data_IF_516458764363
#
_entry.id   IF_516458764363
#
_cell.length_a   1.000
_cell.length_b   1.000
_cell.length_c   1.000
_cell.angle_alpha   90.00
_cell.angle_beta   90.00
_cell.angle_gamma   90.00
#
_symmetry.space_group_name_H-M   'P 1'
#
loop_
_entity.id
_entity.type
_entity.pdbx_description
1 polymer ?
#
# COMPACT_ATOMS: atom_id res chain seq x y z
N UNK A 1 -44.40 3.32 -19.34
CA UNK A 1 -43.81 2.65 -18.37
C UNK A 1 -43.67 3.78 -16.65
N UNK A 2 -44.17 3.10 -16.30
CA UNK A 2 -44.28 3.98 -14.51
C UNK A 2 -42.96 4.01 -14.05
N UNK A 3 -42.23 4.88 -13.47
CA UNK A 3 -40.86 5.03 -12.58
C UNK A 3 -40.93 4.08 -11.59
N UNK A 4 -40.35 2.96 -11.48
CA UNK A 4 -39.84 2.19 -10.49
C UNK A 4 -39.23 3.34 -9.63
N UNK A 5 -40.06 4.41 -8.36
CA UNK A 5 -39.63 4.56 -7.41
C UNK A 5 -38.88 3.97 -6.12
N UNK A 6 -37.63 3.94 -6.15
CA UNK A 6 -36.66 3.00 -4.83
C UNK A 6 -37.48 3.25 -3.44
N UNK A 7 -37.61 2.40 -3.30
CA UNK A 7 -38.16 2.08 -1.69
C UNK A 7 -37.24 2.90 -0.94
N UNK A 8 -37.70 3.69 0.46
CA UNK A 8 -37.70 4.70 1.38
C UNK A 8 -36.30 3.99 1.92
N UNK A 9 -35.66 4.89 1.76
CA UNK A 9 -33.95 4.72 2.91
C UNK A 9 -34.18 4.56 4.58
N UNK A 10 -33.73 3.17 4.55
CA UNK A 10 -33.85 2.72 5.88
C UNK A 10 -33.22 3.73 6.59
N UNK A 11 -33.39 3.90 8.40
CA UNK A 11 -32.47 4.92 8.62
C UNK A 11 -31.14 3.86 9.25
N UNK A 12 -30.09 5.31 9.49
CA UNK A 12 -28.69 4.69 9.56
C UNK A 12 -28.70 3.73 10.88
N UNK A 13 -29.53 3.85 11.66
CA UNK A 13 -30.21 2.61 13.35
C UNK A 13 -30.62 1.15 12.79
N UNK A 14 -31.53 1.14 11.20
CA UNK A 14 -31.67 -0.26 11.01
C UNK A 14 -30.15 -0.70 10.05
N UNK A 15 -30.07 0.35 9.43
CA UNK A 15 -28.58 -0.76 8.61
C UNK A 15 -27.70 -1.37 9.63
N UNK A 16 -27.66 -0.55 10.78
CA UNK A 16 -26.03 -0.99 12.09
C UNK A 16 -27.34 -2.17 12.94
N UNK A 17 -28.49 -2.70 13.15
CA UNK A 17 -28.81 -3.25 13.26
C UNK A 17 -29.50 -4.41 12.46
N UNK A 18 -28.91 -4.40 11.15
CA UNK A 18 -29.17 -5.11 10.44
C UNK A 18 -27.95 -6.03 9.93
N UNK A 19 -26.81 -4.54 9.96
CA UNK A 19 -25.36 -5.50 9.75
C UNK A 19 -24.89 -6.05 11.41
N UNK A 20 -25.43 -5.71 12.18
CA UNK A 20 -25.12 -6.79 13.37
C UNK A 20 -25.72 -8.14 13.73
N UNK A 21 -26.61 -8.08 13.30
CA UNK A 21 -27.44 -9.62 13.15
C UNK A 21 -27.05 -10.62 11.66
N UNK A 22 -26.20 -9.86 10.96
CA UNK A 22 -25.89 -10.73 9.43
C UNK A 22 -24.59 -11.48 9.63
N UNK A 23 -23.98 -11.10 10.95
CA UNK A 23 -22.52 -11.86 11.17
C UNK A 23 -21.59 -12.11 12.25
N UNK A 24 -22.03 -11.13 13.21
CA UNK A 24 -21.15 -11.03 14.46
C UNK A 24 -21.89 -11.93 15.49
N UNK A 25 -21.00 -13.10 15.93
CA UNK A 25 -21.15 -13.82 17.02
C UNK A 25 -20.81 -12.69 18.40
N UNK A 26 -21.56 -12.86 19.62
CA UNK A 26 -21.95 -12.69 20.70
C UNK A 26 -20.33 -12.21 21.20
N UNK A 27 -19.31 -13.03 20.85
CA UNK A 27 -18.15 -13.01 20.83
C UNK A 27 -16.57 -11.70 20.04
N UNK A 28 -17.06 -11.94 18.67
CA UNK A 28 -16.68 -10.83 17.78
C UNK A 28 -17.11 -9.77 18.76
N UNK A 29 -18.20 -9.28 18.98
CA UNK A 29 -18.88 -8.10 19.20
C UNK A 29 -17.71 -7.67 20.45
N UNK A 30 -17.75 -8.66 21.39
CA UNK A 30 -16.69 -8.38 22.53
C UNK A 30 -15.21 -7.93 22.29
N UNK A 31 -14.92 -9.07 21.17
CA UNK A 31 -13.50 -8.58 21.06
C UNK A 31 -13.40 -7.48 20.46
N UNK A 32 -14.35 -7.20 19.53
CA UNK A 32 -14.24 -5.71 18.85
C UNK A 32 -14.24 -4.43 19.89
N UNK A 33 -15.52 -4.61 20.65
CA UNK A 33 -15.06 -3.79 22.02
C UNK A 33 -14.15 -3.21 22.94
N UNK A 34 -13.49 -4.54 22.92
CA UNK A 34 -11.76 -4.50 23.39
C UNK A 34 -10.94 -3.91 22.55
N UNK A 35 -10.62 -4.23 21.33
CA UNK A 35 -9.70 -3.55 20.27
C UNK A 35 -10.29 -1.96 20.20
N UNK A 36 -11.41 -1.43 20.65
CA UNK A 36 -12.14 -0.34 20.39
C UNK A 36 -11.36 0.68 21.62
N UNK A 37 -11.22 -0.21 22.76
CA UNK A 37 -11.24 0.70 24.08
C UNK A 37 -9.41 0.60 23.52
N UNK A 38 -8.70 0.00 23.10
CA UNK A 38 -7.59 -0.19 23.29
C UNK A 38 -6.98 0.97 22.10
N UNK A 39 -7.14 0.68 21.05
CA UNK A 39 -7.13 1.87 19.60
C UNK A 39 -7.73 3.50 20.45
N UNK A 40 -8.84 3.25 21.30
CA UNK A 40 -8.74 4.87 21.91
C UNK A 40 -7.39 5.29 23.28
N UNK A 41 -7.22 4.48 23.55
CA UNK A 41 -5.85 4.20 24.63
C UNK A 41 -4.54 4.81 23.47
N UNK A 42 -4.26 3.80 22.64
CA UNK A 42 -3.42 4.39 21.62
C UNK A 42 -3.36 5.66 21.33
N UNK A 43 -4.25 5.96 20.60
CA UNK A 43 -4.86 7.40 20.25
C UNK A 43 -4.81 8.36 21.01
N UNK A 44 -5.22 8.40 22.02
CA UNK A 44 -5.09 9.54 23.18
C UNK A 44 -3.24 9.73 23.83
N UNK A 45 -2.69 8.73 23.88
CA UNK A 45 -1.26 8.76 24.19
C UNK A 45 -0.38 9.25 22.73
N UNK A 46 -0.96 8.93 21.79
CA UNK A 46 -0.04 9.52 20.52
C UNK A 46 -0.65 11.12 20.55
N UNK A 47 -1.96 11.36 20.58
CA UNK A 47 -2.30 13.08 20.72
C UNK A 47 -1.82 13.33 21.87
N UNK A 48 -1.29 13.42 22.91
CA UNK A 48 -0.26 13.39 24.08
C UNK A 48 1.07 13.60 23.55
N UNK A 49 1.46 12.42 23.15
CA UNK A 49 3.02 12.97 22.56
C UNK A 49 3.01 14.06 21.57
N UNK A 50 2.26 13.85 20.84
CA UNK A 50 2.23 15.34 19.09
C UNK A 50 1.39 16.35 20.01
N UNK A 51 1.03 16.52 20.96
CA UNK A 51 0.76 18.01 21.67
C UNK A 51 2.36 18.59 22.51
N UNK A 52 3.07 17.38 22.82
CA UNK A 52 4.88 18.21 23.39
C UNK A 52 5.13 18.76 22.21
N UNK A 53 5.53 19.80 22.39
CA UNK A 53 6.11 20.77 21.89
C UNK A 53 7.62 20.04 20.87
N UNK A 54 7.77 19.74 20.00
CA UNK A 54 9.42 19.47 19.40
C UNK A 54 9.79 20.86 19.04
N UNK A 55 10.57 20.84 19.75
CA UNK A 55 11.90 22.24 19.60
C UNK A 55 13.24 21.58 19.13
N UNK A 56 13.34 20.32 18.50
CA UNK A 56 14.65 19.81 18.25
C UNK A 56 14.34 20.15 16.99
N UNK A 57 14.95 21.09 16.62
CA UNK A 57 15.22 21.00 15.23
C UNK A 57 16.00 19.74 14.19
N UNK A 58 16.62 18.87 14.89
CA UNK A 58 17.52 17.92 14.42
C UNK A 58 16.39 16.41 14.73
N UNK A 59 14.85 16.71 15.13
CA UNK A 59 14.18 15.76 14.67
C UNK A 59 12.48 16.28 14.09
N UNK A 60 12.16 15.36 13.33
CA UNK A 60 10.99 15.29 12.64
C UNK A 60 9.58 14.85 13.05
N UNK A 61 8.53 15.19 13.01
CA UNK A 61 7.20 13.64 13.35
C UNK A 61 6.67 14.02 11.85
N UNK A 62 6.74 12.78 11.35
CA UNK A 62 6.09 12.16 10.42
C UNK A 62 5.05 11.35 10.08
N UNK A 63 4.32 11.75 8.83
CA UNK A 63 3.25 10.56 8.45
C UNK A 63 3.46 9.61 7.25
N UNK A 64 3.46 8.62 7.86
CA UNK A 64 3.52 7.36 5.92
C UNK A 64 2.60 6.71 6.25
N UNK A 65 2.05 5.99 4.94
CA UNK A 65 1.38 5.58 3.92
C UNK A 65 1.38 4.13 4.00
N UNK A 66 1.08 3.61 3.69
CA UNK A 66 0.69 1.53 3.21
C UNK A 66 -0.18 1.33 2.54
N UNK A 67 -0.33 1.28 1.57
CA UNK A 67 -1.19 0.49 0.51
C UNK A 67 -1.03 -0.69 -0.08
N UNK A 68 -1.94 -1.72 0.06
CA UNK A 68 -1.94 -3.06 -0.10
C UNK A 68 -1.98 -3.46 -1.43
N UNK A 69 -1.50 -4.42 -1.55
CA UNK A 69 -2.14 -4.99 -3.32
C UNK A 69 -3.14 -5.80 -3.44
N UNK A 70 -3.83 -5.59 -4.58
CA UNK A 70 -5.58 -6.56 -4.68
C UNK A 70 -6.20 -6.28 -6.23
N UNK A 71 -5.26 -6.19 -7.23
CA UNK A 71 -5.56 -5.93 -8.01
C UNK A 71 -6.19 -4.71 -8.65
N UNK A 72 -7.84 -5.23 -9.44
CA UNK A 72 -9.17 -3.85 -9.33
C UNK A 72 -9.27 -3.58 -8.32
N UNK A 73 -9.20 -4.02 -7.24
CA UNK A 73 -9.61 -3.87 -5.66
C UNK A 73 -8.88 -2.19 -5.12
N UNK A 74 -7.89 -1.66 -6.08
CA UNK A 74 -6.97 -0.73 -6.47
C UNK A 74 -8.60 0.98 -6.41
N UNK A 75 -9.49 0.57 -6.67
CA UNK A 75 -10.62 1.12 -6.12
C UNK A 75 -11.20 0.97 -4.65
N UNK A 76 -10.75 0.08 -4.13
CA UNK A 76 -11.45 0.18 -2.77
C UNK A 76 -10.45 1.39 -1.91
N UNK A 77 -9.17 0.88 -2.15
CA UNK A 77 -8.22 2.40 -1.58
C UNK A 77 -8.16 3.74 -2.02
N UNK A 78 -8.65 4.09 -3.32
CA UNK A 78 -8.95 5.46 -4.02
C UNK A 78 -10.38 5.75 -3.25
N UNK A 79 -11.13 4.52 -3.02
CA UNK A 79 -12.73 5.51 -2.20
C UNK A 79 -12.68 5.90 -0.91
N UNK A 80 -11.29 4.94 -0.19
CA UNK A 80 -11.22 4.95 1.48
C UNK A 80 -10.64 6.62 1.35
N UNK A 81 -9.45 6.52 0.39
CA UNK A 81 -8.83 7.92 0.43
C UNK A 81 -9.78 9.02 0.27
N UNK A 82 -10.67 8.97 -0.81
CA UNK A 82 -11.41 10.23 -1.46
C UNK A 82 -12.57 10.40 0.09
N UNK A 83 -13.21 9.59 0.72
CA UNK A 83 -13.65 9.54 2.14
C UNK A 83 -13.30 10.52 3.04
N UNK A 84 -11.91 10.23 3.26
CA UNK A 84 -10.95 10.67 3.91
C UNK A 84 -10.85 12.46 3.68
N UNK A 85 -10.38 12.69 2.38
CA UNK A 85 -10.57 13.92 1.84
C UNK A 85 -11.96 14.64 1.94
N UNK A 86 -12.59 13.50 2.09
CA UNK A 86 -14.31 14.54 1.99
C UNK A 86 -14.24 15.13 3.66
N UNK A 87 -13.85 14.41 4.33
CA UNK A 87 -13.92 14.59 6.26
C UNK A 87 -12.64 15.95 6.26
N UNK A 88 -11.53 15.57 5.50
CA UNK A 88 -10.53 16.50 5.69
C UNK A 88 -11.00 18.34 4.70
N UNK A 89 -11.58 17.73 3.61
CA UNK A 89 -11.70 19.22 3.10
C UNK A 89 -10.60 19.32 1.75
N UNK A 90 -9.78 18.86 2.04
CA UNK A 90 -8.63 18.82 1.09
C UNK A 90 -7.91 17.38 0.68
N UNK A 91 -6.56 17.94 -0.04
CA UNK A 91 -5.82 16.47 -0.42
C UNK A 91 -5.14 15.84 0.65
N UNK A 92 -5.33 14.60 0.62
CA UNK A 92 -4.70 13.57 1.51
C UNK A 92 -3.23 13.09 1.48
N UNK A 93 -2.98 13.18 -0.15
CA UNK A 93 -1.93 12.84 -0.04
C UNK A 93 -0.60 13.70 0.22
N UNK A 94 -0.75 14.82 0.20
CA UNK A 94 0.24 15.96 0.59
C UNK A 94 1.11 15.98 2.15
N UNK A 95 0.16 14.97 2.79
CA UNK A 95 0.07 15.05 4.28
C UNK A 95 0.95 13.96 4.27
N UNK A 96 1.45 13.16 3.47
CA UNK A 96 2.63 11.67 3.88
C UNK A 96 4.23 12.12 3.53
N UNK A 97 4.95 11.40 4.24
CA UNK A 97 6.48 11.67 4.00
C UNK A 97 7.05 10.74 3.25
N UNK A 98 6.69 9.43 3.46
CA UNK A 98 6.79 8.01 3.06
C UNK A 98 5.40 7.15 2.60
N UNK A 99 5.33 6.85 1.56
CA UNK A 99 4.41 5.62 1.04
C UNK A 99 5.15 4.91 0.58
N UNK A 100 4.41 3.61 1.34
CA UNK A 100 4.75 2.41 0.69
C UNK A 100 3.92 2.20 -0.32
N UNK A 101 4.11 0.80 -1.35
CA UNK A 101 2.84 0.08 -1.79
C UNK A 101 3.29 -1.07 -2.69
N UNK A 102 2.69 -1.96 -2.64
CA UNK A 102 2.75 -3.13 -2.97
C UNK A 102 1.11 -3.39 -4.38
N UNK A 103 1.88 -3.86 -5.32
CA UNK A 103 1.14 -4.30 -6.42
C UNK A 103 -0.03 -2.93 -6.69
N UNK A 104 -1.61 -3.33 -6.81
CA UNK A 104 -2.29 -2.29 -7.33
C UNK A 104 -1.99 -0.61 -6.25
N UNK A 105 -1.62 -1.63 -4.88
CA UNK A 105 -1.10 -0.18 -4.00
C UNK A 105 0.22 0.83 -4.56
N UNK A 106 0.85 0.29 -5.03
CA UNK A 106 2.43 1.18 -6.12
C UNK A 106 1.74 2.04 -7.11
N UNK A 107 1.10 1.11 -8.04
CA UNK A 107 0.14 2.17 -9.00
C UNK A 107 -0.59 3.03 -8.40
N UNK A 108 -1.14 3.45 -7.35
CA UNK A 108 -2.02 3.67 -6.77
C UNK A 108 -1.13 5.35 -6.36
N UNK A 109 0.19 4.95 -5.01
CA UNK A 109 1.08 5.67 -4.94
C UNK A 109 1.63 6.18 -6.02
N UNK A 110 2.00 5.65 -6.85
CA UNK A 110 2.76 6.34 -8.36
C UNK A 110 1.90 7.34 -8.89
N UNK A 111 0.85 6.54 -8.90
CA UNK A 111 -0.03 7.94 -10.35
C UNK A 111 -0.31 9.43 -8.98
N UNK A 112 -0.55 8.88 -8.10
CA UNK A 112 -0.65 10.10 -6.88
C UNK A 112 0.27 11.42 -6.70
N UNK A 113 1.40 10.13 -6.53
CA UNK A 113 3.13 11.20 -6.67
C UNK A 113 3.16 11.74 -8.44
N UNK A 114 2.55 11.21 -8.86
CA UNK A 114 3.09 12.08 -10.27
C UNK A 114 1.85 12.62 -10.70
N UNK A 115 1.12 13.44 -9.67
CA UNK A 115 0.15 14.80 -9.88
C UNK A 115 -1.16 14.11 -9.90
N UNK A 116 -1.54 13.06 -10.30
CA UNK A 116 -3.57 12.64 -10.41
C UNK A 116 -4.37 12.91 -9.59
N UNK A 117 -5.39 13.07 -9.60
CA UNK A 117 -6.42 13.26 -8.40
C UNK A 117 -6.50 11.78 -7.89
N UNK A 118 -7.44 11.37 -7.09
CA UNK A 118 -8.01 10.26 -6.63
C UNK A 118 -9.11 9.82 -7.78
N UNK A 119 -9.59 11.08 -8.00
CA UNK A 119 -10.88 10.79 -8.89
C UNK A 119 -10.30 10.10 -10.67
N UNK A 120 -9.42 11.05 -10.85
CA UNK A 120 -8.70 10.48 -12.38
C UNK A 120 -8.01 9.33 -11.94
N UNK A 121 -7.50 8.52 -10.96
CA UNK A 121 -6.99 7.16 -10.97
C UNK A 121 -8.08 5.99 -10.96
N UNK A 122 -9.32 6.58 -10.07
CA UNK A 122 -10.93 5.96 -10.13
C UNK A 122 -11.08 5.91 -11.94
N UNK A 123 -10.83 6.21 -12.57
CA UNK A 123 -11.06 6.76 -14.14
C UNK A 123 -10.16 5.73 -14.58
N UNK A 124 -8.70 5.78 -14.64
CA UNK A 124 -7.87 5.02 -14.93
C UNK A 124 -8.06 3.35 -14.52
N UNK A 125 -8.43 3.08 -13.27
CA UNK A 125 -8.85 2.07 -13.22
C UNK A 125 -10.13 0.87 -13.49
N UNK A 126 -11.37 2.07 -13.71
CA UNK A 126 -12.13 1.38 -14.97
C UNK A 126 -11.44 1.38 -16.23
N UNK A 127 -11.19 1.90 -16.99
CA UNK A 127 -10.37 1.62 -18.47
C UNK A 127 -9.09 0.61 -18.18
N UNK A 128 -8.45 0.26 -16.69
CA UNK A 128 -7.82 -0.84 -17.17
C UNK A 128 -8.51 -2.39 -16.73
N UNK A 129 -10.02 -2.08 -16.09
CA UNK A 129 -10.39 -3.20 -15.97
C UNK A 129 -10.98 -3.88 -17.88
N UNK A 130 -11.02 -2.92 -18.25
CA UNK A 130 -11.92 -3.37 -19.92
C UNK A 130 -10.38 -3.46 -20.72
N UNK A 131 -9.64 -2.96 -20.44
CA UNK A 131 -8.21 -3.46 -21.84
C UNK A 131 -6.69 -4.31 -20.63
N UNK A 132 -7.05 -4.26 -20.17
CA UNK A 132 -5.74 -5.67 -19.38
C UNK A 132 -6.33 -6.66 -19.11
N UNK A 133 -7.70 -6.23 -18.11
CA UNK A 133 -8.07 -7.92 -17.61
C UNK A 133 -9.09 -8.22 -19.21
N UNK A 134 -8.22 -9.49 -19.50
CA UNK A 134 -9.29 -10.37 -20.95
C UNK A 134 -9.52 -11.72 -20.06
N UNK A 135 -10.88 -12.61 -21.13
CA UNK A 135 -10.98 -13.70 -20.84
C UNK A 135 -10.16 -14.89 -20.22
N UNK A 136 -8.95 -14.84 -20.66
CA UNK A 136 -8.01 -15.54 -20.28
C UNK A 136 -7.11 -15.44 -19.62
N UNK A 137 -6.16 -16.32 -19.13
CA UNK A 137 -5.24 -16.50 -17.65
C UNK A 137 -4.17 -17.01 -18.66
N UNK A 138 -2.62 -16.58 -18.51
CA UNK A 138 -2.27 -14.90 -17.99
C UNK A 138 -2.76 -14.02 -18.79
N UNK A 139 -3.49 -13.07 -18.39
CA UNK A 139 -3.64 -11.86 -19.19
C UNK A 139 -2.58 -11.28 -20.27
N UNK A 140 -2.61 -10.24 -21.30
CA UNK A 140 -1.50 -10.17 -21.92
C UNK A 140 -0.75 -8.95 -21.44
N UNK A 141 0.04 -9.62 -21.04
CA UNK A 141 1.81 -8.79 -20.44
C UNK A 141 1.74 -7.02 -21.16
N UNK A 142 1.62 -7.40 -22.36
CA UNK A 142 2.11 -6.42 -23.00
C UNK A 142 1.41 -4.76 -23.25
N UNK A 143 -0.18 -5.68 -22.99
CA UNK A 143 -1.02 -4.70 -22.71
C UNK A 143 -0.92 -3.52 -21.68
N UNK A 144 -0.79 -4.27 -20.47
CA UNK A 144 -0.93 -3.78 -19.14
C UNK A 144 1.01 -2.76 -19.19
N UNK A 145 1.52 -3.35 -19.66
CA UNK A 145 2.98 -2.88 -19.78
C UNK A 145 2.43 -1.35 -20.66
N UNK A 146 2.22 -1.25 -21.86
CA UNK A 146 1.77 -0.26 -22.65
C UNK A 146 0.43 0.61 -21.81
N UNK A 147 -0.43 0.14 -21.29
CA UNK A 147 -1.14 1.21 -20.40
C UNK A 147 -0.48 1.47 -19.08
N UNK A 148 0.41 1.14 -18.71
CA UNK A 148 0.82 1.44 -17.56
C UNK A 148 2.04 2.83 -18.11
N UNK A 149 2.99 2.74 -19.34
CA UNK A 149 3.67 3.35 -19.84
C UNK A 149 2.74 4.87 -20.18
N UNK A 150 1.57 4.72 -20.90
CA UNK A 150 0.60 5.61 -21.52
C UNK A 150 0.27 6.82 -20.41
N UNK A 151 -0.03 6.23 -19.17
CA UNK A 151 -0.67 6.52 -18.03
C UNK A 151 0.51 7.41 -17.50
N UNK A 152 1.62 7.08 -16.95
CA UNK A 152 2.39 7.67 -16.30
C UNK A 152 4.21 7.84 -16.95
N UNK A 153 3.91 7.82 -18.24
CA UNK A 153 5.76 8.12 -19.22
C UNK A 153 6.21 6.98 -19.35
N UNK A 154 6.61 7.00 -20.40
CA UNK A 154 7.40 5.60 -21.13
C UNK A 154 8.73 6.18 -20.62
N UNK A 155 9.44 6.96 -20.76
CA UNK A 155 10.63 7.46 -20.24
C UNK A 155 10.78 8.11 -18.92
N UNK A 156 9.96 7.85 -18.45
CA UNK A 156 9.95 8.67 -16.72
C UNK A 156 10.74 7.57 -15.68
N UNK A 157 11.73 7.91 -14.56
CA UNK A 157 12.44 7.13 -14.20
C UNK A 157 11.55 6.88 -12.71
N UNK A 158 11.86 6.16 -11.91
CA UNK A 158 11.20 6.16 -10.29
C UNK A 158 11.97 7.17 -9.51
N UNK A 159 12.87 7.41 -9.91
CA UNK A 159 13.73 8.83 -9.27
C UNK A 159 13.02 10.43 -9.44
N UNK A 160 12.57 10.15 -10.68
CA UNK A 160 11.60 11.49 -11.20
C UNK A 160 10.63 11.71 -10.31
N UNK A 161 10.10 11.04 -9.59
CA UNK A 161 8.84 11.42 -8.65
C UNK A 161 10.14 11.64 -7.26
N UNK A 162 10.38 12.78 -7.16
CA UNK A 162 11.31 13.74 -5.77
C UNK A 162 10.41 13.35 -4.24
N UNK A 163 9.23 13.18 -4.43
CA UNK A 163 8.19 13.53 -3.10
C UNK A 163 7.03 12.92 -3.52
N UNK A 164 6.23 11.79 -2.60
CA UNK A 164 7.19 11.78 -1.16
C UNK A 164 7.95 10.81 -1.61
N UNK A 165 8.71 10.31 -0.32
CA UNK A 165 9.76 8.55 -0.51
C UNK A 165 8.86 7.90 -0.80
N UNK A 166 9.21 6.96 -1.99
CA UNK A 166 8.30 6.06 -2.12
C UNK A 166 9.12 4.96 -2.28
N UNK A 167 8.19 3.66 -1.76
CA UNK A 167 8.80 2.50 -1.49
C UNK A 167 7.87 1.36 -1.85
N UNK A 168 8.00 0.83 -3.51
CA UNK A 168 7.45 -0.19 -3.76
C UNK A 168 8.51 -1.61 -3.69
N UNK A 169 6.98 -2.70 -3.39
CA UNK A 169 7.41 -4.58 -2.68
C UNK A 169 7.61 -4.77 -4.44
N UNK A 170 8.51 -5.86 -4.53
CA UNK A 170 8.30 -6.86 -4.92
C UNK A 170 9.07 -7.91 -5.05
N UNK A 171 8.56 -9.49 -5.34
CA UNK A 171 9.67 -10.91 -5.03
C UNK A 171 10.41 -11.30 -5.89
N UNK A 172 11.92 -11.49 -5.46
CA UNK A 172 12.78 -11.67 -6.46
C UNK A 172 12.61 -13.34 -6.44
N UNK A 173 12.64 -14.13 -7.08
CA UNK A 173 12.17 -15.45 -7.61
C UNK A 173 13.18 -16.14 -7.92
N UNK A 174 14.36 -15.76 -8.38
CA UNK A 174 15.34 -16.26 -8.86
C UNK A 174 16.25 -17.07 -8.09
N UNK A 175 16.14 -16.82 -6.76
CA UNK A 175 16.86 -17.96 -5.66
C UNK A 175 15.45 -18.28 -4.94
N UNK A 176 16.12 -19.29 -3.94
CA UNK A 176 15.06 -19.96 -2.92
C UNK A 176 16.18 -19.91 -1.81
N UNK A 177 15.01 -19.56 -0.39
CA UNK A 177 13.81 -19.10 -0.75
C UNK A 177 13.93 -18.08 -1.47
N UNK A 178 12.67 -17.44 -2.17
CA UNK A 178 11.89 -16.39 -2.63
C UNK A 178 12.50 -15.13 -1.41
N UNK A 179 13.07 -13.89 -2.40
CA UNK A 179 13.27 -12.62 -1.54
C UNK A 179 12.48 -11.39 -2.00
N UNK A 180 12.54 -10.64 -0.26
CA UNK A 180 11.99 -9.30 -0.79
C UNK A 180 12.75 -8.42 -1.29
N UNK A 181 12.36 -7.26 -2.00
CA UNK A 181 13.31 -6.38 -2.54
C UNK A 181 12.06 -5.05 -2.96
N UNK A 182 12.94 -4.50 -2.33
CA UNK A 182 12.33 -2.60 -2.20
C UNK A 182 12.73 -1.85 -3.67
N UNK A 183 11.89 -1.14 -4.05
CA UNK A 183 12.63 -0.34 -5.06
C UNK A 183 12.25 1.09 -4.77
N UNK A 184 12.43 2.31 -4.58
CA UNK A 184 13.16 3.64 -3.80
C UNK A 184 12.93 4.25 -4.74
N UNK A 185 12.38 5.49 -4.61
CA UNK A 185 12.49 6.79 -5.19
C UNK A 185 13.50 7.89 -4.91
N UNK A 186 14.53 7.14 -3.81
CA UNK A 186 15.86 7.79 -2.80
C UNK A 186 16.81 7.13 -2.67
N UNK A 187 17.84 7.39 -2.30
CA UNK A 187 19.41 6.88 -1.83
C UNK A 187 19.34 7.53 0.19
N UNK A 188 20.03 6.32 0.51
CA UNK A 188 20.38 7.30 1.81
C UNK A 188 22.05 8.04 1.30
N UNK A 189 22.15 9.09 2.29
CA UNK A 189 22.81 10.10 2.33
C UNK A 189 24.18 9.79 2.48
N UNK A 190 24.60 9.21 1.16
CA UNK A 190 26.16 8.51 1.42
C UNK A 190 26.81 7.80 -0.27
N UNK A 191 27.75 7.70 -0.36
CA UNK A 191 28.27 7.20 -1.79
C UNK A 191 27.45 6.21 -2.11
N UNK A 192 27.54 5.70 -3.54
CA UNK A 192 26.44 4.56 -4.46
C UNK A 192 27.04 3.57 -3.77
N UNK A 193 28.26 3.24 -4.18
CA UNK A 193 28.87 2.30 -3.30
C UNK A 193 28.33 1.17 -2.43
N UNK A 194 28.30 2.62 -0.97
CA UNK A 194 27.67 1.99 0.27
C UNK A 194 25.91 2.00 -0.02
N UNK A 195 25.54 2.69 -0.36
CA UNK A 195 23.87 2.70 -1.09
C UNK A 195 23.36 1.37 -1.63
N UNK A 196 24.59 0.45 -2.58
CA UNK A 196 24.50 -0.65 -3.60
C UNK A 196 24.65 -1.59 -2.23
N UNK A 197 25.54 -1.79 -1.54
CA UNK A 197 25.80 -2.56 -0.22
C UNK A 197 24.64 -3.11 0.58
N UNK A 198 24.24 -1.98 0.95
CA UNK A 198 22.87 -1.80 1.54
C UNK A 198 21.79 -1.97 0.81
N UNK A 199 21.74 -2.06 -0.13
CA UNK A 199 20.41 -2.41 -0.96
C UNK A 199 19.78 -1.35 -1.56
N UNK A 200 19.92 -0.18 -1.52
CA UNK A 200 19.42 0.64 -1.82
C UNK A 200 20.22 0.67 -3.61
N UNK A 201 19.53 0.10 -4.42
CA UNK A 201 19.75 0.00 -5.93
C UNK A 201 19.09 1.77 -6.45
N UNK A 202 20.52 1.86 -7.25
CA UNK A 202 20.35 2.79 -8.24
C UNK A 202 18.83 3.19 -8.71
N UNK A 203 17.92 3.57 -8.21
CA UNK A 203 16.58 3.91 -8.70
C UNK A 203 16.55 5.02 -9.83
N UNK A 204 17.91 6.00 -9.90
CA UNK A 204 18.14 6.93 -11.15
C UNK A 204 18.67 5.83 -12.68
N UNK A 205 18.44 4.33 -12.88
CA UNK A 205 18.16 4.03 -13.91
C UNK A 205 17.03 3.12 -13.69
N UNK A 206 15.91 3.45 -13.29
CA UNK A 206 14.80 2.11 -13.03
C UNK A 206 13.77 3.07 -13.96
N UNK A 207 12.89 2.35 -14.56
CA UNK A 207 12.06 3.28 -15.49
C UNK A 207 11.01 2.79 -14.58
N UNK A 208 9.71 3.69 -14.15
CA UNK A 208 8.81 3.87 -13.50
C UNK A 208 7.97 2.79 -13.37
N UNK A 209 7.68 2.62 -15.13
CA UNK A 209 6.48 1.73 -15.28
C UNK A 209 7.25 0.23 -15.02
N UNK A 210 8.52 0.19 -15.24
CA UNK A 210 9.23 -0.98 -15.02
C UNK A 210 9.26 -1.40 -13.66
N UNK A 211 9.41 -0.57 -12.47
CA UNK A 211 9.00 -1.16 -11.12
C UNK A 211 8.32 -1.52 -11.01
N UNK A 212 6.58 -0.56 -11.39
CA UNK A 212 5.41 -0.83 -11.02
C UNK A 212 4.85 -2.48 -11.50
N UNK A 213 5.36 -2.71 -12.91
CA UNK A 213 5.45 -4.05 -13.75
C UNK A 213 5.98 -4.72 -12.90
N UNK A 214 6.79 -4.76 -12.03
CA UNK A 214 8.02 -5.41 -11.03
C UNK A 214 6.83 -5.88 -9.96
N UNK A 215 6.26 -5.02 -9.35
CA UNK A 215 5.24 -4.99 -8.24
C UNK A 215 3.61 -5.98 -8.24
N UNK A 216 3.40 -5.74 -9.58
CA UNK A 216 2.41 -5.98 -10.15
C UNK A 216 2.40 -7.24 -10.89
N UNK A 217 3.33 -8.11 -11.14
CA UNK A 217 3.51 -9.30 -11.61
C UNK A 217 3.39 -10.58 -10.83
N UNK A 218 1.50 -10.47 -10.94
CA UNK A 218 1.05 -11.36 -9.96
C UNK A 218 1.23 -13.07 -10.84
N UNK A 219 1.60 -14.24 -10.43
CA UNK A 219 1.52 -15.26 -10.54
C UNK A 219 0.40 -15.70 -11.17
N UNK A 220 0.02 -16.30 -12.14
CA UNK A 220 -1.08 -16.69 -13.08
C UNK A 220 -1.90 -15.63 -13.55
N UNK A 221 -1.87 -14.30 -13.43
CA UNK A 221 -2.44 -13.50 -13.88
C UNK A 221 -1.69 -12.82 -15.17
N UNK A 222 -0.55 -12.08 -14.55
CA UNK A 222 1.01 -12.01 -15.48
C UNK A 222 2.37 -12.79 -15.53
N UNK A 223 3.00 -12.14 -16.59
CA UNK A 223 4.08 -12.95 -16.43
C UNK A 223 5.17 -12.55 -15.55
N UNK A 224 6.01 -13.21 -15.16
CA UNK A 224 7.43 -12.46 -14.47
C UNK A 224 8.40 -11.10 -15.18
N UNK A 225 8.74 -10.48 -15.18
CA UNK A 225 9.32 -9.43 -15.27
C UNK A 225 11.17 -9.80 -14.97
N UNK A 226 11.78 -9.78 -16.03
CA UNK A 226 13.16 -9.91 -16.21
C UNK A 226 13.61 -11.54 -15.92
N UNK A 227 12.39 -12.66 -16.18
CA UNK A 227 12.24 -13.82 -15.57
C UNK A 227 13.10 -14.36 -14.25
N UNK A 228 12.52 -12.85 -13.62
CA UNK A 228 12.98 -13.09 -12.00
C UNK A 228 12.31 -12.48 -11.04
N UNK A 229 11.22 -11.13 -11.24
CA UNK A 229 11.00 -10.37 -10.81
C UNK A 229 9.19 -11.16 -10.59
N UNK A 230 8.75 -11.11 -9.56
CA UNK A 230 6.97 -11.53 -9.26
C UNK A 230 6.32 -10.21 -8.18
N UNK A 231 5.03 -10.36 -8.38
CA UNK A 231 4.63 -9.96 -7.72
C UNK A 231 5.08 -9.61 -6.17
N UNK A 232 4.68 -8.02 -5.28
CA UNK A 232 5.22 -7.96 -4.03
C UNK A 232 4.73 -9.14 -3.18
N UNK A 233 3.43 -8.89 -3.16
CA UNK A 233 2.30 -9.79 -2.21
C UNK A 233 2.51 -10.77 -2.18
N UNK A 234 3.45 -11.67 -3.12
CA UNK A 234 3.40 -13.00 -2.54
C UNK A 234 4.65 -13.30 -1.10
N UNK A 235 5.39 -11.98 -0.65
CA UNK A 235 6.10 -12.08 0.47
C UNK A 235 5.24 -10.83 1.44
N UNK A 236 4.82 -9.82 0.86
CA UNK A 236 4.12 -8.96 1.30
C UNK A 236 3.36 -7.72 0.88
N UNK A 237 1.77 -8.57 0.65
CA UNK A 237 0.82 -7.84 0.43
C UNK A 237 0.67 -6.45 1.16
N UNK A 238 0.78 -6.71 2.86
CA UNK A 238 0.53 -5.30 3.23
C UNK A 238 1.56 -4.60 3.48
N UNK A 239 2.30 -3.46 3.12
CA UNK A 239 4.01 -3.43 3.29
C UNK A 239 4.01 -2.51 4.27
N UNK A 240 2.78 -2.21 5.41
CA UNK A 240 3.36 -1.62 6.84
C UNK A 240 4.36 -1.94 7.29
N UNK A 241 4.80 -2.79 7.68
CA UNK A 241 5.96 -3.64 8.46
C UNK A 241 7.51 -3.03 7.59
N UNK A 242 7.41 -3.29 6.56
CA UNK A 242 8.54 -2.80 5.42
C UNK A 242 8.84 -1.07 5.87
N UNK A 243 7.87 -0.83 5.74
CA UNK A 243 7.85 0.98 5.73
C UNK A 243 8.65 1.22 7.32
N UNK A 244 7.81 0.74 8.59
CA UNK A 244 8.17 0.96 9.51
C UNK A 244 9.77 0.32 9.89
N UNK A 245 10.28 -0.51 9.43
CA UNK A 245 11.54 -0.69 9.52
C UNK A 245 12.64 0.19 8.43
N UNK A 246 11.95 0.59 7.11
CA UNK A 246 12.53 1.86 6.35
C UNK A 246 12.79 2.86 6.90
N UNK A 247 11.67 3.67 7.98
CA UNK A 247 11.87 4.69 9.13
C UNK A 247 13.33 4.54 10.38
N UNK A 248 13.18 3.01 10.81
CA UNK A 248 13.96 2.64 11.95
C UNK A 248 15.35 2.37 11.23
N UNK A 249 15.40 1.74 9.80
CA UNK A 249 16.81 1.70 9.28
C UNK A 249 17.64 3.46 9.09
N UNK A 250 16.22 3.99 8.69
CA UNK A 250 16.74 5.52 7.94
C UNK A 250 17.64 6.18 9.50
N UNK A 251 16.82 6.21 10.62
CA UNK A 251 17.28 6.53 11.89
C UNK A 251 18.38 6.08 12.55
N UNK A 252 18.54 4.76 12.45
CA UNK A 252 19.88 3.96 13.09
C UNK A 252 21.15 4.29 12.05
N UNK A 253 20.89 4.41 10.74
CA UNK A 253 21.67 5.21 9.19
C UNK A 253 22.49 5.95 10.06
N UNK A 254 21.35 7.26 9.88
CA UNK A 254 22.09 8.47 10.62
C UNK A 254 22.79 8.57 12.30
N UNK A 255 22.35 7.62 12.92
CA UNK A 255 22.72 7.75 13.88
C UNK A 255 24.69 7.25 13.69
N UNK A 256 24.46 5.85 13.25
CA UNK A 256 25.78 6.02 12.67
C UNK A 256 26.41 6.67 11.89
N UNK A 257 26.26 7.30 11.07
CA UNK A 257 26.73 8.41 10.21
C UNK A 257 27.04 9.71 11.39
N UNK A 258 26.85 9.81 12.45
CA UNK A 258 26.72 11.28 13.16
C UNK A 258 26.13 12.23 12.45
N UNK A 259 25.15 11.72 11.91
CA UNK A 259 24.21 12.77 11.33
C UNK A 259 23.15 12.97 12.35
N UNK A 260 23.05 14.55 12.82
CA UNK A 260 22.21 14.79 13.88
C UNK A 260 20.47 15.23 13.42
N UNK A 261 19.89 13.71 12.44
CA UNK A 261 18.80 13.92 12.03
C UNK A 261 17.67 12.64 12.45
N UNK A 262 16.82 12.70 13.36
CA UNK A 262 16.20 11.96 13.54
C UNK A 262 14.31 11.75 13.17
N UNK A 263 13.45 11.02 12.63
CA UNK A 263 12.60 11.00 12.40
C UNK A 263 11.30 10.07 13.65
N UNK A 264 10.27 10.55 14.04
CA UNK A 264 9.53 9.85 14.77
C UNK A 264 8.14 10.00 14.20
N UNK A 265 7.01 8.90 13.80
CA UNK A 265 5.95 8.21 13.64
C UNK A 265 4.84 9.28 14.01
N UNK A 266 4.47 9.76 13.62
CA UNK A 266 3.14 10.98 14.34
C UNK A 266 2.22 9.99 13.64
N UNK A 267 1.84 9.59 12.45
CA UNK A 267 0.33 8.58 11.77
C UNK A 267 0.85 7.54 11.59
N UNK A 268 0.75 6.38 10.95
CA UNK A 268 0.71 5.43 9.84
C UNK A 268 -0.85 4.97 9.76
N UNK A 269 -1.12 5.34 8.63
CA UNK A 269 -2.31 5.34 7.77
C UNK A 269 -2.33 3.71 6.58
N UNK A 270 -3.08 2.79 7.38
CA UNK A 270 -2.35 1.85 6.34
C UNK A 270 -3.77 1.41 5.37
N UNK A 271 -3.61 1.32 4.49
CA UNK A 271 -5.12 1.25 3.45
C UNK A 271 -5.58 -0.37 2.89
N UNK A 272 -6.00 -0.67 3.39
CA UNK A 272 -6.25 -2.81 2.57
C UNK A 272 -7.20 -2.42 1.61
N UNK A 273 -7.55 -3.54 1.05
CA UNK A 273 -8.18 -4.10 -0.32
C UNK A 273 -9.16 -4.87 -0.12
N UNK A 274 -9.69 -4.70 1.18
CA UNK A 274 -10.54 -5.97 1.24
C UNK A 274 -10.19 -7.24 2.00
N UNK A 275 -10.69 -8.02 2.30
CA UNK A 275 -10.60 -9.40 3.11
C UNK A 275 -10.60 -10.50 1.76
N UNK A 276 -10.34 -11.77 1.94
CA UNK A 276 -10.51 -12.67 1.34
C UNK A 276 -11.40 -13.29 2.05
N UNK A 277 -12.92 -13.78 1.52
CA UNK A 277 -13.82 -15.00 2.44
C UNK A 277 -13.11 -16.22 2.49
N UNK A 278 -13.41 -16.23 3.72
CA UNK A 278 -12.94 -18.21 4.10
C UNK A 278 -13.60 -18.52 3.13
N UNK A 279 -13.09 -19.99 2.51
CA UNK A 279 -13.04 -20.82 1.93
C UNK A 279 -12.87 -22.15 2.39
N UNK A 280 -13.95 -22.78 2.76
CA UNK A 280 -13.71 -24.49 3.07
C UNK A 280 -12.92 -25.14 2.37
N UNK A 281 -11.55 -25.59 2.39
CA UNK A 281 -10.81 -26.39 1.79
C UNK A 281 -11.50 -28.01 1.68
N UNK A 282 -11.44 -28.49 0.72
CA UNK A 282 -11.80 -29.76 0.13
C UNK A 282 -10.36 -30.93 0.93
N UNK A 283 -10.46 -31.93 1.61
CA UNK A 283 -9.13 -32.72 2.02
C UNK A 283 -8.15 -32.79 0.90
N UNK A 284 -8.86 -32.80 -0.14
CA UNK A 284 -7.68 -33.23 -1.28
C UNK A 284 -6.78 -32.31 -1.97
N UNK A 285 -7.36 -30.97 -1.49
CA UNK A 285 -6.43 -30.00 -1.71
C UNK A 285 -5.48 -29.58 -0.56
N UNK A 286 -6.01 -30.06 0.79
CA UNK A 286 -4.92 -30.28 2.18
C UNK A 286 -4.04 -31.32 1.68
N UNK A 287 -4.36 -32.45 1.07
CA UNK A 287 -3.17 -33.23 0.62
C UNK A 287 -2.52 -32.48 -0.29
N UNK A 288 -2.79 -32.12 -1.16
CA UNK A 288 -1.79 -31.86 -2.41
C UNK A 288 -0.88 -30.32 -2.12
N UNK A 289 -1.43 -29.74 -1.03
CA UNK A 289 -0.90 -28.62 -0.29
C UNK A 289 0.27 -29.14 0.71
N UNK A 290 0.14 -30.58 1.46
CA UNK A 290 1.16 -31.13 2.18
C UNK A 290 1.99 -31.85 1.17
N UNK A 291 2.12 -32.42 0.41
CA UNK A 291 2.84 -33.21 -0.67
C UNK A 291 3.57 -32.01 -1.11
N UNK A 292 3.54 -31.22 -2.01
CA UNK A 292 4.17 -29.69 -2.34
C UNK A 292 5.10 -29.21 -0.92
N UNK A 293 4.22 -29.10 0.41
CA UNK A 293 5.05 -28.54 1.45
C UNK A 293 5.90 -29.23 1.93
N UNK A 294 6.40 -30.78 1.60
CA UNK A 294 6.99 -31.72 2.20
C UNK A 294 8.16 -32.38 0.95
N UNK A 295 8.08 -32.00 -0.14
CA UNK A 295 8.60 -32.07 -1.14
C UNK A 295 10.10 -30.83 -0.89
N UNK A 296 11.16 -31.07 -1.20
CA UNK A 296 11.59 -29.77 -1.38
C UNK A 296 11.37 -28.70 -2.60
N UNK A 297 10.80 -27.63 -2.08
CA UNK A 297 10.51 -26.90 -2.90
C UNK A 297 11.57 -26.44 -3.92
N UNK A 298 11.93 -26.95 -4.73
CA UNK A 298 13.04 -26.61 -6.04
C UNK A 298 12.89 -25.73 -6.74
N UNK A 299 11.42 -25.28 -6.92
CA UNK A 299 11.08 -24.13 -7.96
C UNK A 299 10.19 -23.07 -7.66
N UNK A 300 10.26 -22.40 -8.34
CA UNK A 300 9.25 -21.20 -8.69
C UNK A 300 7.67 -21.74 -8.91
N UNK A 301 7.68 -22.91 -9.18
CA UNK A 301 6.22 -23.70 -9.87
C UNK A 301 5.60 -24.11 -9.06
N UNK A 302 6.52 -24.54 -7.85
CA UNK A 302 5.45 -24.95 -6.61
C UNK A 302 4.81 -23.84 -5.85
N UNK A 303 5.39 -22.71 -5.89
CA UNK A 303 4.79 -21.54 -5.31
C UNK A 303 3.73 -21.02 -6.41
N UNK A 304 3.80 -21.01 -7.02
CA UNK A 304 2.88 -20.83 -8.25
C UNK A 304 1.63 -21.68 -8.09
N UNK A 305 1.95 -22.96 -8.21
CA UNK A 305 0.69 -23.97 -8.50
C UNK A 305 0.28 -23.80 -6.74
N UNK A 306 1.21 -23.48 -5.43
CA UNK A 306 0.35 -23.46 -4.33
C UNK A 306 -1.03 -22.29 -4.12
N UNK A 307 -0.05 -21.23 -5.08
CA UNK A 307 -0.85 -19.66 -5.26
C UNK A 307 -2.01 -19.86 -6.20
N UNK A 308 -2.12 -20.74 -7.26
CA UNK A 308 -3.15 -20.88 -7.83
C UNK A 308 -3.99 -21.96 -7.16
N UNK A 309 -3.92 -22.90 -6.54
CA UNK A 309 -4.82 -23.56 -6.11
C UNK A 309 -5.86 -22.62 -4.89
N UNK A 310 -4.91 -22.22 -3.94
CA UNK A 310 -5.62 -21.13 -3.36
C UNK A 310 -6.27 -19.80 -3.70
N UNK A 311 -6.19 -19.57 -5.22
CA UNK A 311 -6.97 -18.21 -5.62
C UNK A 311 -7.92 -19.08 -6.45
N UNK A 312 -8.18 -20.45 -7.27
CA UNK A 312 -8.46 -20.87 -7.68
C UNK A 312 -10.32 -21.24 -7.04
N UNK A 313 -9.52 -21.77 -5.34
CA UNK A 313 -10.53 -21.99 -4.66
C UNK A 313 -11.00 -20.90 -3.74
N UNK A 314 -10.72 -19.72 -3.48
CA UNK A 314 -10.92 -18.75 -2.95
C UNK A 314 -10.89 -17.39 -3.95
N UNK A 315 -12.71 -17.20 -4.52
CA UNK A 315 -13.22 -16.73 -5.56
C UNK A 315 -12.70 -15.25 -5.10
N UNK A 316 -11.20 -15.40 -5.25
CA UNK A 316 -10.39 -13.62 -5.61
C UNK A 316 -10.87 -12.87 -6.78
N UNK A 317 -11.75 -12.11 -6.66
CA UNK A 317 -12.23 -10.95 -7.38
C UNK A 317 -11.29 -9.70 -8.23
N UNK A 318 -9.83 -10.04 -8.23
CA UNK A 318 -8.92 -9.36 -8.35
C UNK A 318 -8.92 -8.73 -9.82
N UNK A 319 -9.32 -9.23 -10.73
CA UNK A 319 -9.63 -9.09 -12.05
C UNK A 319 -11.08 -9.31 -12.44
N UNK A 320 -12.32 -8.83 -11.41
CA UNK A 320 -13.58 -8.35 -11.53
C UNK A 320 -13.49 -7.25 -12.52
N UNK A 321 -14.75 -7.90 -13.97
CA UNK A 321 -15.30 -7.23 -15.15
C UNK A 321 -16.04 -6.25 -14.80
N UNK A 322 -17.40 -6.83 -14.26
CA UNK A 322 -18.50 -6.43 -13.81
C UNK A 322 -18.93 -5.03 -13.35
N UNK A 323 -19.79 -4.22 -13.81
CA UNK A 323 -19.99 -2.75 -13.44
C UNK A 323 -20.68 -3.18 -12.42
N UNK A 324 -21.56 -3.80 -12.28
CA UNK A 324 -22.30 -4.25 -10.94
C UNK A 324 -21.59 -4.89 -9.74
N UNK A 325 -20.77 -5.34 -10.14
CA UNK A 325 -19.81 -6.17 -8.88
C UNK A 325 -19.09 -5.09 -8.78
N UNK A 326 -18.05 -4.41 -9.40
CA UNK A 326 -17.68 -3.11 -9.02
C UNK A 326 -18.20 -2.08 -8.33
N UNK A 327 -19.56 -1.63 -8.52
CA UNK A 327 -20.31 -0.77 -8.54
C UNK A 327 -20.63 -1.03 -7.04
N UNK A 328 -21.22 -2.56 -6.71
CA UNK A 328 -21.46 -2.89 -5.44
C UNK A 328 -19.85 -2.88 -4.38
N UNK A 329 -18.74 -3.30 -4.13
CA UNK A 329 -17.84 -3.22 -4.00
C UNK A 329 -17.06 -1.76 -3.83
N UNK A 330 -17.47 -0.72 -4.15
CA UNK A 330 -17.53 0.46 -4.10
C UNK A 330 -18.43 0.93 -3.45
N UNK A 331 -19.56 0.49 -3.04
CA UNK A 331 -20.56 0.84 -2.32
C UNK A 331 -20.51 0.59 -0.79
N UNK A 332 -20.28 -0.87 -0.53
CA UNK A 332 -20.01 -1.09 0.38
C UNK A 332 -19.05 -0.68 1.04
N UNK A 333 -17.96 -0.01 0.32
CA UNK A 333 -16.22 0.61 1.06
C UNK A 333 -17.02 1.83 1.26
N UNK A 334 -18.01 2.58 0.81
CA UNK A 334 -18.67 4.26 0.98
C UNK A 334 -19.50 3.42 2.70
N UNK A 335 -20.22 2.53 2.37
CA UNK A 335 -21.05 2.09 3.67
C UNK A 335 -20.25 2.00 4.61
N UNK A 336 -19.10 1.34 4.71
CA UNK A 336 -17.95 0.64 5.52
C UNK A 336 -17.50 2.57 5.75
N UNK A 337 -17.00 3.07 5.58
CA UNK A 337 -16.44 4.63 5.68
C UNK A 337 -17.25 5.14 6.55
N UNK A 338 -18.49 5.14 6.46
CA UNK A 338 -20.00 6.01 7.02
C UNK A 338 -20.06 5.36 8.27
N UNK A 339 -20.08 4.25 8.49
CA UNK A 339 -20.14 3.21 9.83
C UNK A 339 -18.92 3.58 10.20
N UNK A 340 -17.62 4.11 10.15
CA UNK A 340 -16.41 4.40 11.09
C UNK A 340 -15.95 5.39 10.77
N UNK A 341 -17.06 6.75 10.43
CA UNK A 341 -16.94 8.06 10.51
C UNK A 341 -15.81 8.81 11.69
N UNK A 342 -16.11 8.29 13.22
CA UNK A 342 -15.59 8.85 14.31
C UNK A 342 -13.46 7.85 13.97
N UNK A 343 -13.79 6.87 13.34
CA UNK A 343 -12.07 6.95 12.87
C UNK A 343 -11.37 7.37 11.63
N UNK A 344 -12.73 7.79 11.11
CA UNK A 344 -12.28 8.80 10.24
C UNK A 344 -11.84 9.90 10.48
N UNK A 345 -12.38 10.68 11.59
CA UNK A 345 -12.02 12.05 12.11
C UNK A 345 -10.69 11.76 13.05
N UNK A 346 -10.64 10.79 13.31
CA UNK A 346 -9.67 10.26 14.55
C UNK A 346 -8.25 10.48 13.50
N UNK A 347 -7.97 10.02 12.88
CA UNK A 347 -7.20 9.91 11.67
C UNK A 347 -6.84 11.17 10.72
N UNK A 348 -7.73 12.45 10.54
CA UNK A 348 -7.76 13.39 10.35
C UNK A 348 -7.25 14.18 11.22
N UNK A 349 -7.49 14.05 12.52
CA UNK A 349 -6.81 15.14 13.79
C UNK A 349 -5.46 14.69 13.48
N UNK A 350 -4.85 13.56 13.63
CA UNK A 350 -3.72 13.19 13.52
C UNK A 350 -2.67 13.53 12.89
N UNK A 351 -3.78 13.63 11.53
CA UNK A 351 -2.48 13.96 10.12
C UNK A 351 -2.46 15.64 10.39
N UNK A 352 -3.58 16.29 10.32
CA UNK A 352 -3.40 17.92 10.66
C UNK A 352 -2.39 18.19 11.80
N UNK A 353 -2.70 17.48 13.15
CA UNK A 353 -1.67 17.96 13.95
C UNK A 353 0.04 17.97 13.45
N UNK A 354 0.30 16.70 12.63
CA UNK A 354 1.57 16.49 12.06
C UNK A 354 1.88 17.48 11.32
N UNK A 355 1.12 17.57 10.37
CA UNK A 355 0.71 18.63 9.05
C UNK A 355 1.57 18.02 7.74
N UNK A 356 1.10 18.75 7.16
CA UNK A 356 1.66 18.61 5.32
C UNK A 356 2.80 18.65 5.46
N UNK A 357 3.61 17.35 4.50
CA UNK A 357 4.69 16.72 4.31
C UNK A 357 6.02 18.07 3.39
N UNK A 358 5.09 18.30 2.54
CA UNK A 358 5.99 19.56 1.74
C UNK A 358 7.21 20.49 2.45
N UNK A 359 6.52 20.80 3.82
CA UNK A 359 7.45 21.39 4.90
C UNK A 359 7.94 20.41 5.76
N UNK A 360 8.50 19.35 5.80
CA UNK A 360 9.46 18.66 5.85
C UNK A 360 10.50 18.07 5.24
N UNK A 361 10.00 18.38 3.56
CA UNK A 361 11.25 18.33 2.86
C UNK A 361 12.76 18.89 2.80
N UNK A 362 12.77 19.97 3.30
CA UNK A 362 13.78 21.01 3.35
C UNK A 362 14.77 20.24 4.91
N UNK A 363 13.79 19.15 5.61
CA UNK A 363 14.18 18.67 6.74
C UNK A 363 15.22 17.00 5.99
N UNK A 364 14.82 16.89 5.29
CA UNK A 364 15.29 15.37 4.51
C UNK A 364 16.49 15.70 3.71
N UNK A 365 16.15 16.80 3.17
CA UNK A 365 17.13 17.53 1.81
C UNK A 365 18.61 17.90 2.80
N UNK A 366 18.40 18.52 4.16
CA UNK A 366 19.24 19.10 4.88
C UNK A 366 20.23 17.77 5.28
N UNK A 367 20.31 16.64 5.43
CA UNK A 367 20.72 15.37 6.04
C UNK A 367 22.05 15.41 4.52
N UNK A 368 21.96 15.23 3.39
CA UNK A 368 22.54 14.98 2.29
C UNK A 368 24.17 16.03 2.45
N UNK A 369 23.98 17.29 3.32
CA UNK A 369 25.10 18.41 3.91
C UNK A 369 25.69 17.54 4.71
N UNK A 370 25.62 16.81 5.09
CA UNK A 370 26.36 15.87 6.63
C UNK A 370 27.70 15.30 6.09
N UNK A 371 27.20 14.85 4.94
CA UNK A 371 28.03 13.82 3.94
C UNK A 371 29.51 14.34 3.14
N UNK A 372 29.19 15.40 2.85
CA UNK A 372 30.03 16.37 2.01
C UNK A 372 31.33 16.90 2.59
N UNK A 373 31.45 16.60 4.17
CA UNK A 373 32.18 17.17 4.97
C UNK A 373 32.72 16.03 6.81
N UNK A 374 33.08 15.53 5.99
CA UNK A 374 33.54 14.55 6.75
C UNK A 374 34.81 15.50 8.23
N UNK A 375 35.27 16.58 8.21
CA UNK A 375 36.14 17.01 8.69
C UNK A 375 35.78 17.88 10.04
N UNK A 376 34.43 17.47 10.74
CA UNK A 376 34.23 18.76 11.81
C UNK A 376 33.89 17.73 13.31
N UNK A 377 34.91 17.85 13.62
CA UNK A 377 34.49 16.90 15.23
C UNK A 377 33.70 17.74 15.63
N UNK A 378 32.01 17.21 16.29
CA UNK A 378 31.54 17.80 17.14
C UNK A 378 32.56 17.64 18.36
N UNK A 379 32.19 18.68 19.32
CA UNK A 379 32.69 19.49 20.50
C UNK A 379 31.58 18.67 21.30
#
# INVERSE_FOLDING_TARGET
>A
MPLIVPEAKKSPTSLVEELENRTFTKEMLRYNKILDAEHNSIYNEMIGVLNEKNEDENSSIINILSLDGGGIRGLVITQIMLEVERVMGESLFEYFDWVAGTSTGSLVAAGLASGQTLRELQRVYIRFKDLVFDNRRPHNTAVLETFIQEELGKDKLLFDLEWPRLLFTTTKADYFPVQLELMRNYTLPTTDDENFELGFKNSEKLYLWKALRRSSAAPTFFSAVDNKYIDGGIISNNPSLELLQEVQFWNSFNKLKNIPKSVRIGCLLSIGTGSIPSTKLEPAHLELAQNYITQPITSYNAVITIGQILIDQVKVQMDAKGDEEIAKMMWDCIEYMYIHQDYVEKVCTLLRKVGKSPKRREFFASCSNYTTNPSTPVK
#
